data_IF_607188105315
#
_entry.id   IF_607188105315
#
_cell.length_a   1.000
_cell.length_b   1.000
_cell.length_c   1.000
_cell.angle_alpha   90.00
_cell.angle_beta   90.00
_cell.angle_gamma   90.00
#
_symmetry.space_group_name_H-M   'P 1'
#
loop_
_entity.id
_entity.type
_entity.pdbx_description
1 polymer ?
#
# COMPACT_ATOMS: atom_id res chain seq x y z
N UNK A 1 6.46 -7.43 9.23
CA UNK A 1 6.12 -6.02 9.17
C UNK A 1 6.39 -5.83 7.85
N UNK A 2 5.76 -4.79 6.99
CA UNK A 2 5.94 -3.73 6.08
C UNK A 2 6.32 -3.01 6.11
N UNK A 3 7.63 -2.70 5.88
CA UNK A 3 8.76 -2.15 6.53
C UNK A 3 8.85 -0.75 6.74
N UNK A 4 8.25 -0.03 6.53
CA UNK A 4 7.52 1.22 6.85
C UNK A 4 6.71 2.06 6.86
N UNK A 5 5.02 1.25 6.80
CA UNK A 5 3.65 1.51 7.17
C UNK A 5 2.67 0.55 7.10
N UNK A 6 2.98 -0.50 6.99
CA UNK A 6 1.96 -1.77 6.86
C UNK A 6 1.84 -2.51 7.72
N UNK A 7 0.77 -3.64 7.85
CA UNK A 7 0.21 -5.00 8.43
C UNK A 7 0.07 -6.23 7.87
N UNK A 8 0.25 -7.72 8.36
CA UNK A 8 -0.23 -8.61 7.70
C UNK A 8 0.78 -9.65 6.28
N UNK A 9 0.16 -9.82 5.46
CA UNK A 9 0.82 -10.40 4.31
C UNK A 9 0.82 -9.60 2.87
N UNK A 10 -0.33 -8.66 3.13
CA UNK A 10 -0.50 -7.81 1.92
C UNK A 10 -0.26 -8.33 0.79
N UNK A 11 -1.23 -9.13 0.48
CA UNK A 11 -1.36 -10.01 -0.74
C UNK A 11 -1.93 -9.17 -1.59
N UNK A 12 -1.96 -8.61 -2.77
CA UNK A 12 -3.36 -8.01 -3.82
C UNK A 12 -3.57 -8.96 -4.92
N UNK A 13 -2.94 -9.92 -4.95
CA UNK A 13 -3.33 -10.78 -5.84
C UNK A 13 -3.56 -12.99 -5.49
N UNK A 14 -4.16 -13.37 -5.65
CA UNK A 14 -5.27 -13.12 -6.26
C UNK A 14 -6.48 -11.92 -5.45
N UNK A 15 -7.16 -11.70 -5.72
CA UNK A 15 -8.19 -10.74 -5.05
C UNK A 15 -9.27 -11.79 -4.10
N UNK A 16 -9.73 -13.23 -4.72
CA UNK A 16 -10.58 -13.67 -4.15
C UNK A 16 -9.89 -14.78 -3.04
N UNK A 17 -9.00 -15.27 -3.35
CA UNK A 17 -7.97 -15.92 -2.58
C UNK A 17 -6.37 -15.27 -2.71
N UNK A 18 -6.13 -14.41 -1.99
CA UNK A 18 -4.87 -13.53 -1.86
C UNK A 18 -3.71 -14.59 -1.11
N UNK A 19 -3.08 -14.48 -2.22
CA UNK A 19 -1.82 -15.80 -1.64
C UNK A 19 -0.59 -15.26 -2.24
N UNK A 20 -0.38 -14.10 -3.47
CA UNK A 20 1.05 -13.41 -3.99
C UNK A 20 0.61 -11.91 -3.55
N UNK A 21 1.92 -11.45 -3.44
CA UNK A 21 2.13 -9.48 -3.23
C UNK A 21 2.85 -9.44 -4.06
N UNK A 22 2.10 -8.60 -5.35
CA UNK A 22 3.15 -8.23 -6.57
C UNK A 22 2.18 -6.51 -7.15
N UNK A 23 1.97 -6.17 -6.15
CA UNK A 23 1.59 -4.69 -6.10
C UNK A 23 2.24 -4.10 -5.08
N UNK A 24 2.99 -2.47 -5.36
CA UNK A 24 3.87 -1.95 -4.31
C UNK A 24 3.73 -0.43 -4.86
N UNK A 25 3.93 0.21 -3.22
CA UNK A 25 3.82 1.60 -3.51
C UNK A 25 5.42 2.00 -3.20
N UNK A 26 6.06 2.33 -4.04
CA UNK A 26 7.70 2.73 -3.76
C UNK A 26 7.93 4.67 -3.76
N UNK A 27 7.02 4.96 -2.70
CA UNK A 27 7.61 6.40 -2.68
C UNK A 27 9.18 7.11 -2.69
N UNK A 28 9.09 8.07 -3.01
CA UNK A 28 10.60 8.87 -3.14
C UNK A 28 11.45 9.26 -1.71
N UNK A 29 12.26 9.08 -1.41
CA UNK A 29 12.98 9.03 0.06
C UNK A 29 12.44 10.31 0.48
N UNK A 30 11.29 11.31 0.41
CA UNK A 30 11.33 12.59 1.26
C UNK A 30 9.39 12.62 1.50
N UNK A 31 9.42 11.54 1.14
CA UNK A 31 8.03 11.33 1.22
C UNK A 31 7.68 10.45 2.66
N UNK A 32 6.89 9.94 3.61
CA UNK A 32 6.69 9.72 4.64
C UNK A 32 5.67 9.00 4.46
N UNK A 33 5.61 7.43 4.22
CA UNK A 33 4.37 6.77 4.25
C UNK A 33 3.90 6.77 5.87
N UNK A 34 2.64 6.73 6.38
CA UNK A 34 1.96 7.09 7.29
C UNK A 34 0.98 5.90 7.74
N UNK A 35 0.62 5.02 6.82
CA UNK A 35 -0.68 3.87 6.56
C UNK A 35 -0.16 3.44 5.38
N UNK A 36 -0.26 2.23 5.17
CA UNK A 36 -0.07 1.03 4.43
C UNK A 36 -1.56 -0.19 4.52
N UNK A 37 -2.31 -0.85 3.40
CA UNK A 37 -3.44 -1.10 3.66
C UNK A 37 -4.07 -2.13 1.91
N UNK A 38 -4.17 -3.36 2.34
CA UNK A 38 -4.99 -3.60 1.33
C UNK A 38 -6.43 -3.53 1.51
N UNK A 39 -7.19 -2.74 0.40
CA UNK A 39 -8.69 -2.76 0.75
C UNK A 39 -9.73 -4.37 -0.12
N UNK A 40 -9.96 -4.75 1.23
CA UNK A 40 -10.47 -5.76 1.23
C UNK A 40 -12.14 -6.30 0.99
N UNK A 41 -12.80 -4.57 0.75
CA UNK A 41 -14.25 -4.61 0.71
C UNK A 41 -15.33 -5.23 -0.31
N UNK A 42 -14.53 -5.21 -1.79
CA UNK A 42 -14.72 -5.79 -2.78
C UNK A 42 -13.55 -6.45 -3.89
N UNK A 43 -14.02 -7.90 -3.34
CA UNK A 43 -12.89 -8.69 -4.26
C UNK A 43 -13.25 -8.86 -6.16
N UNK A 44 -14.46 -8.41 -5.95
CA UNK A 44 -14.95 -9.32 -7.28
C UNK A 44 -14.66 -7.63 -8.11
N UNK A 45 -14.60 -6.55 -7.71
CA UNK A 45 -14.35 -5.50 -8.75
C UNK A 45 -13.02 -5.80 -9.24
N UNK A 46 -12.07 -5.99 -9.11
CA UNK A 46 -11.15 -6.57 -9.87
C UNK A 46 -10.14 -8.29 -9.53
N UNK A 47 -9.39 -8.47 -10.36
CA UNK A 47 -8.32 -9.93 -9.74
C UNK A 47 -7.07 -9.46 -9.09
N UNK A 48 -6.88 -8.08 -8.79
CA UNK A 48 -6.01 -7.49 -7.84
C UNK A 48 -7.01 -6.66 -6.82
N UNK A 49 -6.69 -7.02 -5.12
CA UNK A 49 -6.92 -5.83 -4.17
C UNK A 49 -6.31 -4.67 -4.82
N UNK A 50 -6.85 -3.60 -4.48
CA UNK A 50 -6.27 -1.90 -4.09
C UNK A 50 -5.21 -2.11 -2.89
N UNK A 51 -4.38 -1.60 -3.53
CA UNK A 51 -3.23 -1.38 -2.08
C UNK A 51 -3.27 -0.03 -2.27
N UNK A 52 -3.21 0.63 -0.83
CA UNK A 52 -3.65 1.94 -0.13
C UNK A 52 -3.08 2.58 0.66
N UNK A 53 -2.61 3.82 0.93
CA UNK A 53 -1.66 4.66 1.42
C UNK A 53 -1.56 5.79 1.86
N UNK A 54 -1.64 6.00 3.21
CA UNK A 54 -1.46 7.80 3.31
C UNK A 54 0.11 8.52 3.14
N UNK A 55 0.56 9.31 2.48
CA UNK A 55 1.54 9.78 2.48
C UNK A 55 1.57 11.14 2.80
N UNK A 56 2.91 11.51 4.03
CA UNK A 56 3.48 12.84 4.64
C UNK A 56 4.25 13.03 3.72
N UNK A 57 3.81 14.64 2.73
CA UNK A 57 5.23 15.23 2.11
C UNK A 57 5.25 16.68 3.00
N UNK A 58 6.80 16.48 3.35
CA UNK A 58 7.55 17.30 4.67
C UNK A 58 7.13 18.58 3.61
N UNK A 59 6.97 19.08 4.69
CA UNK A 59 7.10 21.12 4.51
C UNK A 59 8.86 21.32 4.26
N UNK A 60 9.20 21.66 2.97
CA UNK A 60 10.56 22.28 2.22
C UNK A 60 10.76 23.42 2.47
N UNK A 61 10.97 24.11 3.77
CA UNK A 61 11.87 25.47 3.38
C UNK A 61 12.42 25.64 2.49
N UNK A 62 12.06 26.45 1.56
CA UNK A 62 12.70 26.87 0.17
C UNK A 62 13.77 28.16 1.00
N UNK A 63 15.33 27.18 1.05
CA UNK A 63 16.12 28.94 1.25
C UNK A 63 15.95 29.67 -0.42
#
# INVERSE_FOLDING_TARGET
MWPQAGTGDGFTYDSVNPHARIDFLLPSRDLRPLTAQVFTADPEASDHLPLVSDLLLPVRHRR
#
